data_IF_936383900338
#
_entry.id   IF_936383900338
#
_cell.length_a   1.000
_cell.length_b   1.000
_cell.length_c   1.000
_cell.angle_alpha   90.00
_cell.angle_beta   90.00
_cell.angle_gamma   90.00
#
_symmetry.space_group_name_H-M   'P 1'
#
loop_
_entity.id
_entity.type
_entity.pdbx_description
1 polymer ?
#
# COMPACT_ATOMS: atom_id res chain seq x y z
N UNK A 1 -16.16 -10.65 0.16
CA UNK A 1 -14.86 -10.18 -0.94
C UNK A 1 -14.92 -8.63 -1.10
N UNK A 2 -14.26 -7.62 -1.05
CA UNK A 2 -13.96 -6.31 -1.07
C UNK A 2 -13.61 -5.73 -2.92
N UNK A 3 -13.99 -6.43 -4.13
CA UNK A 3 -13.32 -5.07 -4.69
C UNK A 3 -13.56 -3.96 -5.00
N UNK A 4 -13.13 -2.93 -5.03
CA UNK A 4 -13.20 -1.81 -5.23
C UNK A 4 -13.65 -1.35 -5.86
N UNK A 5 -15.22 -0.80 -6.54
CA UNK A 5 -15.48 -0.44 -8.10
C UNK A 5 -14.61 1.07 -8.08
N UNK A 6 -13.34 0.82 -9.19
CA UNK A 6 -12.27 1.51 -9.75
C UNK A 6 -12.78 2.64 -10.21
N UNK A 7 -14.25 1.99 -11.13
CA UNK A 7 -14.92 3.34 -12.06
C UNK A 7 -15.73 3.92 -11.34
N UNK A 8 -16.14 3.93 -10.00
CA UNK A 8 -17.44 4.99 -9.65
C UNK A 8 -16.27 5.81 -8.10
N UNK A 9 -15.01 5.56 -7.44
CA UNK A 9 -14.56 5.85 -6.55
C UNK A 9 -12.83 5.98 -6.70
N UNK A 10 -12.45 7.63 -8.12
CA UNK A 10 -11.19 7.79 -7.93
C UNK A 10 -9.85 7.15 -6.79
N UNK A 11 -10.69 7.49 -5.65
CA UNK A 11 -10.28 6.82 -4.28
C UNK A 11 -10.09 5.67 -3.65
N UNK A 12 -9.29 4.81 -3.96
CA UNK A 12 -9.60 3.28 -3.70
C UNK A 12 -9.52 3.22 -2.44
N UNK A 13 -8.27 4.21 -1.77
CA UNK A 13 -8.15 3.90 0.16
C UNK A 13 -9.93 5.13 0.46
N UNK A 14 -10.54 5.36 0.25
CA UNK A 14 -11.71 5.93 0.74
C UNK A 14 -12.63 4.19 0.76
N UNK A 15 -12.71 3.76 -0.07
CA UNK A 15 -13.62 2.76 0.15
C UNK A 15 -13.10 1.88 0.70
N UNK A 16 -11.95 1.24 0.93
CA UNK A 16 -11.64 0.70 1.70
C UNK A 16 -11.62 1.15 3.14
N UNK A 17 -10.97 1.92 3.26
CA UNK A 17 -11.42 3.19 4.36
C UNK A 17 -12.78 3.02 5.16
N UNK A 18 -13.39 3.24 4.43
CA UNK A 18 -14.86 3.05 4.70
C UNK A 18 -15.75 2.03 5.44
N UNK A 19 -15.32 0.85 4.56
CA UNK A 19 -15.42 -0.63 4.88
C UNK A 19 -14.69 -0.83 6.11
N UNK A 20 -13.28 -0.53 6.51
CA UNK A 20 -12.24 -0.63 7.94
C UNK A 20 -13.62 0.19 8.82
N UNK A 21 -13.38 1.66 8.82
CA UNK A 21 -14.35 2.58 9.32
C UNK A 21 -15.61 1.65 10.35
N UNK A 22 -16.61 1.26 9.31
CA UNK A 22 -17.74 0.47 9.33
C UNK A 22 -18.07 -1.22 10.38
N UNK A 23 -16.67 -1.96 10.10
CA UNK A 23 -16.32 -3.11 10.37
C UNK A 23 -15.75 -2.47 12.27
N UNK A 24 -15.54 -1.54 12.53
CA UNK A 24 -14.83 -0.43 13.50
C UNK A 24 -16.08 -0.79 14.46
N UNK A 25 -16.63 0.14 14.07
CA UNK A 25 -18.12 0.55 14.80
C UNK A 25 -18.82 -0.10 14.71
N UNK A 26 -18.80 -1.58 14.22
CA UNK A 26 -19.60 -2.82 15.00
C UNK A 26 -18.72 -3.45 15.48
N UNK A 27 -17.72 -3.69 15.77
CA UNK A 27 -17.00 -4.18 16.98
C UNK A 27 -16.87 -3.79 18.11
N UNK A 28 -17.20 -2.55 18.41
CA UNK A 28 -16.77 -1.77 19.19
C UNK A 28 -18.52 -1.70 20.06
N UNK A 29 -19.29 -2.23 19.64
CA UNK A 29 -20.86 -2.42 19.96
C UNK A 29 -20.86 -3.92 20.42
N UNK A 30 -19.86 -5.18 19.89
CA UNK A 30 -20.10 -6.45 20.52
C UNK A 30 -19.27 -6.75 21.10
N UNK A 31 -18.02 -5.93 21.62
CA UNK A 31 -17.44 -6.07 22.63
C UNK A 31 -15.90 -6.51 21.83
N UNK A 32 -14.53 -7.07 22.65
CA UNK A 32 -13.12 -7.20 22.07
C UNK A 32 -13.22 -8.35 20.91
N UNK A 33 -13.06 -8.53 19.82
CA UNK A 33 -12.81 -9.66 18.83
C UNK A 33 -11.82 -9.93 18.67
N UNK A 34 -10.72 -10.49 17.81
CA UNK A 34 -10.14 -10.50 16.95
C UNK A 34 -10.45 -9.97 15.82
N UNK A 35 -10.10 -9.39 14.51
CA UNK A 35 -10.16 -9.07 13.66
C UNK A 35 -9.59 -9.46 12.68
N UNK A 36 -10.21 -10.29 11.76
CA UNK A 36 -9.28 -11.02 10.35
C UNK A 36 -9.57 -10.01 9.26
N UNK A 37 -9.32 -9.82 8.34
CA UNK A 37 -9.37 -9.19 6.93
C UNK A 37 -8.66 -9.96 6.05
N UNK A 38 -9.68 -11.59 5.62
CA UNK A 38 -9.03 -12.28 5.10
C UNK A 38 -8.74 -12.06 3.55
N UNK A 39 -9.58 -10.92 3.09
CA UNK A 39 -9.14 -10.38 2.10
C UNK A 39 -8.88 -9.21 1.61
N UNK A 40 -7.83 -8.87 1.38
CA UNK A 40 -7.60 -7.77 0.73
C UNK A 40 -6.38 -7.56 -1.07
N UNK A 41 -6.49 -6.97 -1.80
CA UNK A 41 -5.92 -7.33 -2.81
C UNK A 41 -6.45 -5.89 -4.12
N UNK A 42 -5.90 -5.40 -5.17
CA UNK A 42 -5.66 -4.93 -6.08
C UNK A 42 -5.11 -5.77 -7.88
N UNK A 43 -6.31 -5.92 -8.77
CA UNK A 43 -5.63 -6.54 -9.85
C UNK A 43 -4.83 -5.87 -10.41
N UNK A 44 -3.80 -6.43 -11.18
CA UNK A 44 -3.35 -5.66 -12.28
C UNK A 44 -3.64 -6.22 -13.69
N UNK A 45 -3.90 -5.43 -14.90
CA UNK A 45 -4.44 -5.69 -15.76
C UNK A 45 -3.43 -4.97 -17.00
N UNK A 46 -3.00 -5.73 -17.93
CA UNK A 46 -2.24 -5.11 -19.01
C UNK A 46 -2.54 -3.87 -19.72
N UNK A 47 -3.63 -3.88 -20.20
CA UNK A 47 -4.58 -3.36 -20.93
C UNK A 47 -5.75 -2.69 -20.53
N UNK A 48 -6.34 -1.70 -20.61
CA UNK A 48 -7.71 -1.02 -20.51
C UNK A 48 -8.45 -1.71 -22.22
N UNK A 49 -9.02 -2.84 -22.27
CA UNK A 49 -9.90 -3.50 -22.67
C UNK A 49 -11.12 -2.45 -22.99
N UNK A 50 -11.85 -1.85 -23.62
CA UNK A 50 -13.21 -0.86 -23.63
C UNK A 50 -14.33 -1.95 -23.05
N UNK A 51 -14.41 -1.35 -22.12
CA UNK A 51 -15.76 -2.25 -21.11
C UNK A 51 -15.36 -3.51 -20.32
N UNK A 52 -13.99 -3.49 -20.35
CA UNK A 52 -13.90 -4.68 -19.11
C UNK A 52 -13.12 -3.85 -18.03
N UNK A 53 -13.35 -3.65 -16.84
CA UNK A 53 -13.17 -2.97 -15.52
C UNK A 53 -11.46 -3.24 -15.35
N UNK A 54 -10.83 -2.55 -14.84
CA UNK A 54 -10.26 -1.98 -13.82
C UNK A 54 -9.13 -2.67 -13.21
N UNK A 55 -8.49 -3.09 -13.80
CA UNK A 55 -6.83 -3.42 -12.92
C UNK A 55 -5.95 -2.19 -13.46
N UNK A 56 -5.50 -1.88 -11.94
CA UNK A 56 -4.14 -0.87 -11.87
C UNK A 56 -2.47 -1.14 -12.65
N UNK A 57 -1.94 -0.64 -13.01
CA UNK A 57 -1.01 -1.04 -13.50
C UNK A 57 -0.21 -1.46 -11.96
N UNK A 58 1.24 -2.65 -12.49
CA UNK A 58 2.08 -3.09 -11.85
C UNK A 58 2.63 -2.50 -10.30
N UNK A 59 2.60 -0.92 -10.71
CA UNK A 59 3.43 0.24 -10.02
C UNK A 59 2.48 0.14 -8.65
N UNK A 60 1.31 0.59 -9.74
CA UNK A 60 0.19 1.33 -8.32
C UNK A 60 -0.16 -0.15 -7.27
N UNK A 61 -0.73 -1.01 -8.00
CA UNK A 61 -0.88 -2.26 -7.03
C UNK A 61 0.45 -2.52 -5.91
N UNK A 62 1.83 -2.19 -6.48
CA UNK A 62 2.79 -2.51 -5.39
C UNK A 62 2.04 -1.20 -4.03
N UNK A 63 1.78 0.27 -4.61
CA UNK A 63 1.78 1.58 -4.06
C UNK A 63 0.66 1.52 -2.76
N UNK A 64 -1.00 0.67 -3.44
CA UNK A 64 -1.60 1.11 -2.81
C UNK A 64 -2.26 -0.17 -1.77
N UNK A 65 -1.42 -1.74 -1.85
CA UNK A 65 -1.16 -2.52 -0.97
C UNK A 65 -0.44 -2.24 0.35
N UNK A 66 0.32 -1.45 0.34
CA UNK A 66 1.12 -0.77 1.62
C UNK A 66 0.34 0.22 1.79
N UNK A 67 -0.51 0.92 1.52
CA UNK A 67 -1.26 2.10 2.10
C UNK A 67 -2.90 1.43 2.52
N UNK A 68 -3.34 0.01 2.14
CA UNK A 68 -4.35 -0.50 2.67
C UNK A 68 -3.82 -1.58 4.15
N UNK A 69 -2.72 -2.04 4.03
CA UNK A 69 -1.75 -2.41 5.10
C UNK A 69 -1.60 -1.82 6.74
N UNK A 70 -1.15 -0.43 6.27
CA UNK A 70 -0.98 0.57 7.05
C UNK A 70 -2.26 0.50 7.85
N UNK A 71 -3.61 1.64 6.70
CA UNK A 71 -4.92 1.81 7.15
C UNK A 71 -5.06 0.27 8.05
N UNK A 72 -4.97 -0.45 7.41
CA UNK A 72 -5.86 -1.95 8.04
C UNK A 72 -5.19 -2.35 9.91
N UNK A 73 -3.79 -2.32 9.48
CA UNK A 73 -3.12 -1.77 11.11
C UNK A 73 -3.97 -0.97 12.29
N UNK A 74 -4.10 0.60 11.30
CA UNK A 74 -4.42 1.76 12.00
C UNK A 74 -5.83 1.51 13.00
N UNK A 75 -6.69 0.92 12.15
CA UNK A 75 -8.36 0.72 12.51
C UNK A 75 -8.00 -1.23 13.52
N UNK A 76 -7.26 -1.13 13.83
CA UNK A 76 -6.63 -2.53 14.76
C UNK A 76 -7.20 -3.80 13.94
N UNK A 77 -6.77 -4.17 12.95
CA UNK A 77 -7.09 -5.43 11.98
C UNK A 77 -5.69 -6.19 12.86
N UNK A 78 -6.28 -7.18 12.94
CA UNK A 78 -4.88 -8.17 14.01
C UNK A 78 -4.26 -8.85 13.24
N UNK A 79 -5.21 -9.69 11.82
CA UNK A 79 -4.18 -10.55 10.75
C UNK A 79 -5.41 -9.73 9.57
N UNK A 80 -4.00 -9.69 8.34
CA UNK A 80 -4.45 -9.31 7.14
C UNK A 80 -4.02 -10.20 6.17
N UNK A 81 -4.93 -10.91 5.17
CA UNK A 81 -4.37 -12.02 4.24
C UNK A 81 -4.41 -11.25 2.74
N UNK A 82 -3.50 -10.84 2.17
CA UNK A 82 -3.41 -10.68 1.04
C UNK A 82 -4.35 -11.61 -0.13
N UNK A 83 -4.99 -10.90 -0.79
CA UNK A 83 -5.39 -11.85 -2.09
C UNK A 83 -4.57 -11.61 -3.48
N UNK A 84 -3.71 -12.11 -4.45
CA UNK A 84 -3.52 -13.44 -3.53
C UNK A 84 -1.79 -13.46 -4.50
N UNK A 85 -1.42 -14.75 -4.03
CA UNK A 85 0.11 -15.04 -3.95
C UNK A 85 0.28 -15.14 -5.48
N UNK A 86 -0.52 -15.72 -6.39
CA UNK A 86 -0.51 -15.98 -8.23
C UNK A 86 -0.73 -15.52 -8.29
N UNK A 87 -1.23 -15.19 -10.38
CA UNK A 87 -1.94 -15.28 -10.70
C UNK A 87 -2.49 -16.17 -11.12
N UNK A 88 -4.06 -16.27 -11.52
CA UNK A 88 -4.40 -17.03 -11.36
C UNK A 88 -4.45 -18.28 -13.22
N UNK A 89 -4.45 -19.41 -12.87
CA UNK A 89 -4.13 -20.35 -13.54
C UNK A 89 -5.71 -20.92 -13.88
N UNK A 90 -6.30 -20.43 -15.13
CA UNK A 90 -7.68 -21.28 -15.12
C UNK A 90 -7.40 -21.12 -16.86
N UNK A 91 -8.60 -22.07 -17.20
CA UNK A 91 -9.28 -21.98 -18.69
C UNK A 91 -9.26 -20.44 -19.37
N UNK A 92 -10.54 -19.89 -17.85
CA UNK A 92 -10.47 -18.48 -18.31
C UNK A 92 -9.63 -17.90 -18.55
N UNK A 93 -8.60 -17.42 -17.64
CA UNK A 93 -7.10 -16.64 -18.26
C UNK A 93 -6.89 -16.81 -19.59
N UNK A 94 -6.86 -18.35 -20.60
CA UNK A 94 -6.04 -18.89 -21.66
C UNK A 94 -7.37 -18.03 -23.04
N UNK A 95 -8.61 -17.60 -21.63
CA UNK A 95 -9.29 -16.78 -22.97
C UNK A 95 -9.72 -15.94 -22.96
N UNK A 96 -9.40 -15.23 -21.55
CA UNK A 96 -9.53 -13.91 -21.48
C UNK A 96 -8.73 -13.36 -20.18
N UNK A 97 -7.63 -12.88 -20.92
CA UNK A 97 -6.44 -13.12 -20.36
C UNK A 97 -6.69 -10.99 -19.34
N UNK A 98 -7.27 -10.36 -19.55
CA UNK A 98 -7.69 -8.86 -19.34
C UNK A 98 -8.86 -9.31 -18.12
N UNK A 99 -9.01 -10.33 -17.56
CA UNK A 99 -10.16 -10.24 -16.25
C UNK A 99 -9.53 -10.32 -15.22
N UNK A 100 -9.96 -9.17 -14.22
CA UNK A 100 -9.37 -8.43 -13.54
C UNK A 100 -9.24 -9.79 -12.04
N UNK A 101 -10.24 -11.02 -11.72
CA UNK A 101 -9.70 -11.91 -10.87
C UNK A 101 -8.65 -12.79 -10.88
N UNK A 102 -7.91 -12.48 -12.56
CA UNK A 102 -7.19 -13.21 -12.96
C UNK A 102 -5.66 -12.92 -12.05
N UNK A 103 -5.48 -11.64 -12.08
CA UNK A 103 -4.46 -10.78 -11.98
C UNK A 103 -4.21 -10.06 -10.73
N UNK A 104 -4.77 -10.76 -9.17
CA UNK A 104 -4.16 -10.21 -8.02
C UNK A 104 -2.77 -10.38 -7.69
N UNK A 105 -2.31 -11.68 -8.59
CA UNK A 105 -1.30 -11.93 -7.74
C UNK A 105 0.22 -11.34 -7.38
N UNK A 106 0.85 -11.26 -6.73
CA UNK A 106 2.18 -10.80 -6.04
C UNK A 106 3.22 -11.06 -6.96
N UNK A 107 3.08 -12.74 -7.80
CA UNK A 107 3.76 -13.02 -8.78
C UNK A 107 2.54 -13.25 -9.94
N UNK A 108 3.32 -13.11 -11.35
CA UNK A 108 2.51 -13.54 -12.41
C UNK A 108 2.38 -15.56 -12.32
N UNK A 109 1.65 -15.48 -13.06
CA UNK A 109 0.95 -16.93 -12.87
C UNK A 109 3.35 -17.95 -13.57
N UNK A 110 2.94 -18.81 -12.97
CA UNK A 110 4.01 -20.20 -13.55
C UNK A 110 4.17 -20.14 -14.55
N UNK A 111 5.20 -20.18 -15.05
CA UNK A 111 5.10 -20.67 -16.32
C UNK A 111 5.19 -22.22 -16.69
N UNK A 112 5.52 -22.77 -17.92
CA UNK A 112 5.47 -24.61 -17.96
C UNK A 112 6.40 -25.06 -17.74
N UNK A 113 8.04 -24.06 -17.59
CA UNK A 113 8.96 -24.80 -16.58
C UNK A 113 9.40 -24.15 -14.99
N UNK A 114 8.06 -24.27 -14.67
CA UNK A 114 8.14 -23.81 -13.36
C UNK A 114 9.03 -22.61 -12.65
N UNK A 115 8.92 -21.69 -13.95
CA UNK A 115 9.97 -20.65 -13.26
C UNK A 115 8.53 -19.48 -12.44
N UNK A 116 8.91 -18.51 -11.75
CA UNK A 116 8.05 -17.66 -11.07
C UNK A 116 9.00 -16.26 -10.93
N UNK A 117 7.78 -15.45 -11.43
CA UNK A 117 8.47 -13.99 -11.77
C UNK A 117 7.55 -12.83 -10.84
N UNK A 118 8.38 -12.04 -10.00
CA UNK A 118 7.77 -11.57 -9.15
C UNK A 118 7.08 -9.98 -10.13
N UNK A 119 5.86 -9.58 -9.60
CA UNK A 119 5.66 -8.35 -9.78
C UNK A 119 6.31 -7.03 -8.69
N UNK A 120 6.38 -5.87 -9.00
CA UNK A 120 6.23 -5.29 -7.78
C UNK A 120 6.08 -5.19 -6.71
N UNK A 121 4.63 -5.45 -6.40
CA UNK A 121 4.40 -5.87 -5.48
C UNK A 121 4.86 -6.95 -4.54
N UNK A 122 5.09 -7.98 -5.09
CA UNK A 122 6.30 -8.98 -4.56
C UNK A 122 7.31 -8.25 -3.60
N UNK A 123 7.99 -7.31 -4.29
CA UNK A 123 9.21 -7.00 -3.72
C UNK A 123 8.79 -6.07 -2.12
N UNK A 124 7.73 -5.29 -2.76
CA UNK A 124 6.93 -4.24 -1.54
C UNK A 124 6.57 -4.78 -0.56
N UNK A 125 6.06 -5.60 -0.74
CA UNK A 125 5.57 -6.94 0.13
C UNK A 125 6.38 -7.18 1.32
N UNK A 126 7.40 -8.03 0.63
CA UNK A 126 8.43 -8.57 1.43
C UNK A 126 9.31 -7.47 2.32
N UNK A 127 9.04 -6.10 1.83
CA UNK A 127 9.64 -5.10 2.49
C UNK A 127 8.86 -5.00 3.61
N UNK A 128 7.86 -4.55 3.19
CA UNK A 128 6.87 -4.09 4.28
C UNK A 128 6.35 -5.28 5.38
N UNK A 129 6.40 -5.97 5.15
CA UNK A 129 6.10 -7.50 6.04
C UNK A 129 7.21 -7.39 6.97
N UNK A 130 8.22 -7.39 6.70
CA UNK A 130 9.98 -7.12 7.55
C UNK A 130 9.49 -5.88 8.31
N UNK A 131 9.16 -4.34 7.59
CA UNK A 131 8.94 -3.54 8.72
C UNK A 131 8.20 -3.59 9.41
N UNK A 132 7.28 -3.94 9.37
CA UNK A 132 5.47 -4.28 10.28
C UNK A 132 5.87 -5.18 11.17
N UNK A 133 6.19 -6.47 11.00
CA UNK A 133 7.01 -7.90 11.57
C UNK A 133 6.56 -7.59 13.31
N UNK A 134 7.21 -6.33 13.84
CA UNK A 134 6.97 -6.47 15.14
C UNK A 134 5.81 -5.29 15.71
N UNK A 135 5.53 -4.70 14.65
CA UNK A 135 4.04 -3.77 15.41
C UNK A 135 2.73 -3.99 16.36
N UNK A 136 3.04 -3.35 17.38
CA UNK A 136 1.63 -3.48 18.63
C UNK A 136 0.80 -2.88 17.85
N UNK A 137 0.77 -1.62 17.67
CA UNK A 137 0.03 -0.61 17.94
C UNK A 137 0.43 0.43 16.45
N UNK A 138 -0.46 0.86 15.70
CA UNK A 138 0.11 1.67 14.49
C UNK A 138 -1.71 2.77 14.57
N UNK A 139 -1.32 4.03 14.81
CA UNK A 139 -2.32 5.10 14.66
C UNK A 139 -1.87 6.41 13.71
N UNK A 140 -2.83 7.06 13.05
CA UNK A 140 -2.71 7.80 12.28
C UNK A 140 -2.27 9.57 13.24
N UNK A 141 -1.42 9.85 12.93
CA UNK A 141 -0.93 11.51 13.24
C UNK A 141 -1.01 12.53 12.31
N UNK A 142 -0.88 13.76 12.75
CA UNK A 142 -0.52 14.31 11.84
C UNK A 142 0.61 14.81 11.33
N UNK A 143 1.20 15.37 10.07
CA UNK A 143 2.02 15.29 9.44
C UNK A 143 2.84 16.85 8.78
N UNK A 144 1.52 17.78 9.88
CA UNK A 144 1.98 18.65 9.54
C UNK A 144 1.17 19.50 7.85
N UNK A 145 0.66 18.45 7.08
CA UNK A 145 -0.39 18.81 5.74
C UNK A 145 -1.48 17.86 5.63
N UNK A 146 -2.04 18.55 4.61
CA UNK A 146 -3.93 18.01 4.77
C UNK A 146 -3.91 17.17 3.82
N UNK A 147 -2.45 16.86 3.13
CA UNK A 147 -2.26 16.13 2.01
C UNK A 147 -1.20 15.06 2.12
N UNK A 148 -0.70 14.81 3.33
CA UNK A 148 0.16 14.08 3.74
C UNK A 148 -0.62 13.06 4.97
N UNK A 149 -0.72 11.62 4.39
CA UNK A 149 -1.15 10.39 5.62
C UNK A 149 -0.06 10.35 6.22
N UNK A 150 0.08 10.37 7.90
CA UNK A 150 1.27 9.77 8.23
C UNK A 150 0.75 8.66 9.25
N UNK A 151 1.40 8.11 9.76
CA UNK A 151 0.96 6.59 10.71
C UNK A 151 2.13 6.51 11.67
N UNK A 152 2.27 6.14 12.76
CA UNK A 152 3.19 5.76 13.72
C UNK A 152 2.59 4.69 14.08
N UNK A 153 3.91 3.80 14.20
CA UNK A 153 3.31 2.42 14.53
C UNK A 153 4.74 2.04 15.70
N UNK A 154 4.39 1.53 16.57
CA UNK A 154 4.84 0.98 18.12
C UNK A 154 5.05 -0.44 17.23
N UNK A 155 6.47 -0.69 17.92
CA UNK A 155 7.13 -1.41 17.64
C UNK A 155 7.80 -2.57 19.24
N UNK A 156 7.44 -3.64 18.71
CA UNK A 156 7.84 -4.79 20.14
C UNK A 156 9.39 -4.49 20.99
N UNK A 157 10.03 -3.88 20.09
CA UNK A 157 11.78 -3.34 20.15
C UNK A 157 11.59 -2.34 20.85
N UNK A 158 11.79 -2.21 22.47
CA UNK A 158 11.96 -1.00 23.01
C UNK A 158 13.20 0.07 22.07
N UNK A 159 12.39 0.98 21.93
CA UNK A 159 13.58 1.95 21.58
C UNK A 159 13.11 1.84 19.60
N UNK A 160 12.60 1.28 19.46
CA UNK A 160 12.20 1.33 17.85
C UNK A 160 11.13 1.92 17.61
N UNK A 161 10.94 2.77 16.00
CA UNK A 161 9.44 3.01 16.23
C UNK A 161 9.14 3.32 14.52
N UNK A 162 8.05 2.90 14.18
CA UNK A 162 7.59 3.24 12.50
C UNK A 162 7.21 4.13 11.92
N UNK A 163 7.31 4.98 11.14
CA UNK A 163 6.47 5.49 10.63
C UNK A 163 6.32 5.30 8.83
N UNK A 164 4.68 5.39 8.41
CA UNK A 164 4.36 5.25 7.93
C UNK A 164 3.64 6.14 6.69
N UNK A 165 4.22 6.94 5.50
CA UNK A 165 3.53 8.27 4.90
C UNK A 165 3.70 8.47 3.63
N UNK A 166 2.54 9.14 3.38
CA UNK A 166 2.12 8.96 1.44
C UNK A 166 1.94 10.48 1.34
N UNK A 167 1.34 11.19 0.24
CA UNK A 167 0.93 12.41 -0.29
C UNK A 167 -0.40 11.38 -0.93
N UNK A 168 -1.62 12.43 -0.90
CA UNK A 168 -2.67 12.58 -1.59
C UNK A 168 -2.71 13.06 -2.12
N UNK A 169 -2.07 14.11 -2.97
CA UNK A 169 -2.61 15.30 -4.04
C UNK A 169 -2.21 14.71 -5.56
N UNK A 170 -1.48 13.60 -5.64
CA UNK A 170 -2.28 13.13 -6.88
C UNK A 170 -3.02 11.64 -6.70
N UNK A 171 -4.11 11.62 -7.56
CA UNK A 171 -4.86 10.55 -7.38
C UNK A 171 -5.00 9.69 -8.78
N UNK A 172 -5.33 8.21 -8.09
CA UNK A 172 -5.64 7.76 -9.42
C UNK A 172 -6.96 8.07 -10.09
N UNK A 173 -6.87 8.12 -11.32
CA UNK A 173 -8.07 8.80 -12.20
C UNK A 173 -8.60 7.81 -12.99
N UNK A 174 -9.78 7.24 -13.03
CA UNK A 174 -10.30 6.27 -14.06
C UNK A 174 -10.64 6.75 -14.88
N UNK A 175 -10.76 7.98 -15.44
CA UNK A 175 -11.16 8.92 -16.29
C UNK A 175 -10.14 8.92 -17.58
N UNK A 176 -10.25 8.45 -18.66
CA UNK A 176 -9.19 7.86 -19.84
C UNK A 176 -8.50 9.26 -20.28
N UNK A 177 -9.01 10.70 -19.51
CA UNK A 177 -8.59 12.26 -20.10
C UNK A 177 -7.77 13.02 -18.91
N UNK A 178 -7.71 11.87 -17.90
CA UNK A 178 -6.44 12.44 -16.97
C UNK A 178 -5.77 11.39 -17.43
N UNK A 179 -4.18 12.46 -17.34
CA UNK A 179 -2.74 11.69 -17.52
C UNK A 179 -2.31 10.98 -16.51
N UNK A 180 -2.41 9.70 -16.36
CA UNK A 180 -2.22 8.69 -15.68
C UNK A 180 -0.85 8.63 -16.28
N UNK A 181 0.06 8.69 -15.84
CA UNK A 181 1.60 8.64 -16.18
C UNK A 181 1.72 7.41 -15.89
N UNK A 182 1.63 6.13 -17.00
CA UNK A 182 1.40 4.67 -16.75
C UNK A 182 2.74 4.97 -17.65
N UNK A 183 4.10 4.22 -16.35
CA UNK A 183 5.34 4.31 -17.55
C UNK A 183 5.08 2.30 -17.70
N UNK A 184 5.01 2.15 -18.34
CA UNK A 184 4.71 0.35 -18.92
C UNK A 184 5.92 -0.07 -18.87
N UNK A 185 6.90 0.47 -19.14
CA UNK A 185 8.43 0.22 -19.53
C UNK A 185 9.18 0.26 -17.89
N UNK A 186 9.19 0.98 -17.24
CA UNK A 186 9.23 1.12 -16.13
C UNK A 186 9.20 0.60 -14.87
N UNK A 187 8.16 -0.37 -14.36
CA UNK A 187 7.16 -1.11 -13.66
C UNK A 187 8.29 -0.73 -12.14
N UNK A 188 9.49 -0.60 -11.96
CA UNK A 188 10.28 -0.32 -10.61
C UNK A 188 10.16 1.37 -10.33
N UNK A 189 10.64 2.02 -10.87
CA UNK A 189 10.40 3.29 -10.84
C UNK A 189 9.24 4.07 -10.40
N UNK A 190 9.14 4.46 -9.59
CA UNK A 190 7.77 5.86 -8.93
C UNK A 190 7.79 6.57 -9.76
N UNK A 191 6.56 6.17 -10.37
CA UNK A 191 5.63 7.15 -11.35
C UNK A 191 4.78 8.26 -10.94
N UNK A 192 5.27 8.74 -9.20
CA UNK A 192 4.30 9.64 -8.85
C UNK A 192 4.73 10.80 -9.38
N UNK A 193 4.65 12.14 -9.42
CA UNK A 193 5.12 13.21 -9.75
C UNK A 193 5.23 14.99 -8.62
N UNK A 194 4.23 14.36 -8.58
CA UNK A 194 3.77 15.45 -7.10
C UNK A 194 4.85 15.05 -5.87
N UNK A 195 5.44 15.90 -4.89
CA UNK A 195 6.42 15.98 -4.20
C UNK A 195 5.84 16.52 -3.13
N UNK A 196 5.84 16.22 -1.79
CA UNK A 196 5.90 17.08 -0.41
C UNK A 196 6.58 17.02 0.66
N UNK A 197 7.62 17.75 0.69
CA UNK A 197 8.43 17.87 1.99
C UNK A 197 7.43 17.53 3.18
N UNK A 198 7.88 17.14 4.26
CA UNK A 198 7.20 17.21 5.63
C UNK A 198 7.87 17.50 6.99
N UNK A 199 7.66 17.83 7.75
CA UNK A 199 8.75 18.06 8.92
C UNK A 199 7.74 17.47 9.94
N UNK A 200 8.45 16.12 10.73
CA UNK A 200 7.40 15.65 11.55
C UNK A 200 8.21 15.28 13.09
N UNK A 201 8.08 15.46 13.78
CA UNK A 201 8.37 15.52 15.21
C UNK A 201 8.52 14.05 15.74
N UNK A 202 9.69 13.92 16.04
CA UNK A 202 10.19 12.53 16.87
C UNK A 202 11.07 13.21 17.94
N UNK A 203 11.25 11.76 18.68
CA UNK A 203 11.67 11.63 20.02
C UNK A 203 13.09 10.21 19.30
N UNK A 204 14.08 10.25 18.76
CA UNK A 204 15.01 9.57 17.97
C UNK A 204 16.48 10.06 17.69
N UNK A 205 16.72 9.47 17.84
CA UNK A 205 18.78 9.96 18.09
C UNK A 205 19.09 9.45 16.10
N UNK A 206 18.41 8.43 15.81
CA UNK A 206 18.70 8.34 14.21
C UNK A 206 17.45 7.99 13.44
N UNK A 207 17.14 8.49 12.34
CA UNK A 207 16.16 8.44 11.26
C UNK A 207 16.86 7.43 10.07
N UNK A 208 15.97 6.57 9.24
CA UNK A 208 16.39 5.79 8.50
C UNK A 208 15.29 5.44 7.33
N UNK A 209 14.88 6.26 6.28
CA UNK A 209 13.86 6.25 5.53
C UNK A 209 14.30 4.98 4.64
N UNK A 210 13.09 4.14 4.52
CA UNK A 210 12.83 3.28 3.45
C UNK A 210 12.11 3.45 2.24
N UNK A 211 11.82 3.43 0.96
CA UNK A 211 11.45 3.47 0.08
C UNK A 211 10.76 2.42 -0.30
N UNK A 212 9.76 1.81 -0.66
CA UNK A 212 8.61 0.71 -1.32
C UNK A 212 9.26 -0.29 -1.54
N UNK A 213 10.41 -0.28 -2.44
CA UNK A 213 11.17 -1.21 -3.08
C UNK A 213 11.79 -1.88 -2.03
N UNK A 214 12.52 -1.05 -0.71
CA UNK A 214 13.12 -1.86 0.08
C UNK A 214 14.40 -0.62 0.07
N UNK A 215 15.01 -0.26 -0.44
CA UNK A 215 16.09 1.10 -0.91
C UNK A 215 15.79 1.72 -0.02
N UNK A 216 17.28 2.24 0.83
CA UNK A 216 17.17 3.45 2.62
C UNK A 216 18.16 4.23 2.32
N UNK A 217 17.93 5.58 2.63
CA UNK A 217 19.01 6.24 3.13
C UNK A 217 18.43 6.62 4.80
N UNK A 218 19.40 8.02 5.07
CA UNK A 218 19.21 8.09 6.22
C UNK A 218 18.91 9.51 6.03
N UNK A 219 18.65 9.96 7.24
CA UNK A 219 17.95 11.38 7.56
C UNK A 219 18.55 11.82 8.38
N UNK A 220 18.65 13.40 8.69
CA UNK A 220 19.47 13.98 10.23
C UNK A 220 17.98 14.02 10.57
N UNK A 221 18.19 13.81 12.53
CA UNK A 221 17.10 14.09 13.04
C UNK A 221 17.77 15.51 13.26
N UNK A 222 16.93 16.70 13.63
CA UNK A 222 17.53 18.02 13.82
C UNK A 222 16.31 18.53 15.01
N UNK A 223 16.67 18.98 15.88
CA UNK A 223 16.13 19.99 17.06
C UNK A 223 14.44 18.61 17.25
N UNK A 224 14.78 17.75 17.41
CA UNK A 224 13.40 16.52 17.36
C UNK A 224 12.64 16.29 16.46
N UNK A 225 13.15 16.69 15.27
CA UNK A 225 12.47 16.72 13.72
C UNK A 225 13.01 16.06 12.95
N UNK A 226 12.59 15.35 11.95
CA UNK A 226 12.97 14.92 10.49
C UNK A 226 12.40 15.22 9.31
N UNK A 227 12.81 15.75 8.15
CA UNK A 227 12.32 16.13 6.91
C UNK A 227 12.14 14.97 6.09
N UNK A 228 11.27 14.38 5.21
CA UNK A 228 10.70 13.49 4.82
C UNK A 228 10.07 14.25 3.31
N UNK A 229 10.25 13.41 2.40
CA UNK A 229 9.68 13.77 0.95
C UNK A 229 8.60 12.56 1.11
N UNK A 230 7.68 12.94 0.84
CA UNK A 230 6.40 12.35 0.44
C UNK A 230 5.50 12.46 -0.55
N UNK A 231 5.76 11.36 -1.26
CA UNK A 231 4.57 11.24 -2.79
C UNK A 231 3.64 10.57 -2.65
N UNK A 232 2.82 10.07 -3.50
CA UNK A 232 1.92 9.06 -3.50
C UNK A 232 2.41 7.29 -3.81
N UNK A 233 3.99 7.17 -3.79
CA UNK A 233 4.24 6.05 -3.49
C UNK A 233 4.59 6.08 -1.71
N UNK A 234 4.61 5.32 -1.07
CA UNK A 234 4.49 4.78 0.69
C UNK A 234 5.97 4.71 1.09
N UNK A 235 6.20 5.86 1.60
CA UNK A 235 7.76 5.50 2.48
C UNK A 235 7.64 5.08 3.73
N UNK A 236 8.68 4.63 4.44
CA UNK A 236 8.78 3.91 5.91
C UNK A 236 9.85 4.68 6.59
N UNK A 237 9.77 5.43 7.44
CA UNK A 237 11.22 5.23 8.70
C UNK A 237 11.15 5.02 9.67
N UNK A 238 12.10 4.26 9.42
CA UNK A 238 12.51 3.86 11.02
C UNK A 238 13.44 4.58 12.02
N UNK A 239 12.84 4.43 13.53
CA UNK A 239 13.49 5.50 14.12
C UNK A 239 14.06 5.05 15.38
N UNK A 240 15.11 5.23 15.70
CA UNK A 240 16.26 4.78 17.21
C UNK A 240 15.72 5.59 18.11
N UNK A 241 15.44 5.38 19.23
CA UNK A 241 15.41 6.66 20.40
C UNK A 241 16.19 6.51 21.25
#
# INVERSE_FOLDING_TARGET
PYSPDLTKDPQIELSFESSLVRTRQFLDKIGDKTWYLNECGLPTTPEQTEGISSGVDLRTQADYMARELLLALSYGVDEIEVYSLFDQQNLYHAIMPAEYENNFGLFYQQDYSGRIFPKPSAAAYANITRLLESVEKCEEISAGSDTVRAFRCDLKKENEELLGLWSTKERLSNDSNENIVRTPNLPWVNQWTEKETVTIPVEAKSAKVYDLMGNSYEVPVTDGQIEVEATGSPVFVKLEK
#
